data_IF_873817790156
#
_entry.id   IF_873817790156
#
_cell.length_a   1.000
_cell.length_b   1.000
_cell.length_c   1.000
_cell.angle_alpha   90.00
_cell.angle_beta   90.00
_cell.angle_gamma   90.00
#
_symmetry.space_group_name_H-M   'P 1'
#
loop_
_entity.id
_entity.type
_entity.pdbx_description
1 polymer ?
#
# COMPACT_ATOMS: atom_id res chain seq x y z
N UNK A 1 -21.96 11.79 -3.31
CA UNK A 1 -21.63 10.31 -4.28
C UNK A 1 -20.17 9.88 -3.23
N UNK A 2 -19.82 10.14 -2.13
CA UNK A 2 -18.46 9.79 -1.87
C UNK A 2 -18.43 8.07 -2.00
N UNK A 3 -19.14 7.43 -1.90
CA UNK A 3 -19.47 6.12 -1.68
C UNK A 3 -18.39 5.75 -3.61
N UNK A 4 -18.52 6.78 -4.48
CA UNK A 4 -17.52 5.73 -5.62
C UNK A 4 -16.01 5.62 -5.43
N UNK A 5 -15.94 6.50 -4.83
CA UNK A 5 -14.13 6.64 -4.69
C UNK A 5 -13.91 5.70 -4.22
N UNK A 6 -14.36 5.46 -2.82
CA UNK A 6 -13.73 4.62 -1.96
C UNK A 6 -14.17 2.99 -2.59
N UNK A 7 -15.27 2.99 -3.06
CA UNK A 7 -15.16 1.39 -4.09
C UNK A 7 -14.30 1.48 -4.89
N UNK A 8 -14.07 2.32 -5.67
CA UNK A 8 -12.73 2.37 -6.84
C UNK A 8 -11.40 1.85 -6.10
N UNK A 9 -11.19 2.69 -4.86
CA UNK A 9 -10.03 2.22 -3.65
C UNK A 9 -10.07 1.11 -3.82
N UNK A 10 -10.84 0.36 -3.17
CA UNK A 10 -11.12 -1.08 -2.89
C UNK A 10 -10.86 -2.46 -4.09
N UNK A 11 -11.70 -1.77 -5.58
CA UNK A 11 -11.46 -2.50 -6.46
C UNK A 11 -10.20 -2.15 -6.94
N UNK A 12 -9.57 -1.17 -6.71
CA UNK A 12 -7.98 -1.29 -7.55
C UNK A 12 -7.06 -1.81 -6.43
N UNK A 13 -7.05 -2.26 -4.87
CA UNK A 13 -6.75 -2.59 -4.46
C UNK A 13 -6.42 -4.16 -4.64
N UNK A 14 -8.01 -4.74 -4.86
CA UNK A 14 -8.28 -6.01 -4.69
C UNK A 14 -7.45 -7.19 -5.30
N UNK A 15 -7.28 -6.74 -6.54
CA UNK A 15 -5.95 -7.31 -7.42
C UNK A 15 -4.88 -7.86 -6.47
N UNK A 16 -4.13 -6.82 -5.71
CA UNK A 16 -3.47 -7.27 -4.59
C UNK A 16 -3.24 -7.38 -3.33
N UNK A 17 -4.59 -7.88 -3.05
CA UNK A 17 -4.89 -8.59 -1.97
C UNK A 17 -5.04 -10.12 -2.46
N UNK A 18 -3.75 -11.37 -1.32
CA UNK A 18 -3.96 -12.22 -1.66
C UNK A 18 -3.39 -12.87 -2.59
N UNK A 19 -2.22 -12.02 -3.05
CA UNK A 19 -1.15 -12.71 -4.26
C UNK A 19 -0.48 -14.08 -3.79
N UNK A 20 -0.31 -13.90 -2.45
CA UNK A 20 0.14 -15.05 -1.71
C UNK A 20 -0.68 -16.60 -1.54
N UNK A 21 -2.15 -16.57 -1.61
CA UNK A 21 -2.78 -17.76 -0.60
C UNK A 21 -3.62 -18.07 -1.91
N UNK A 22 -3.64 -19.99 -2.47
CA UNK A 22 -4.12 -20.25 -2.76
C UNK A 22 -5.37 -20.98 -2.05
N UNK A 23 -6.15 -19.86 -1.65
CA UNK A 23 -7.32 -19.95 -0.92
C UNK A 23 -8.14 -18.81 -1.25
N UNK A 24 -9.07 -19.45 -1.91
CA UNK A 24 -10.58 -19.25 -1.85
C UNK A 24 -11.58 -18.30 -1.21
N UNK A 25 -10.79 -17.60 -0.39
CA UNK A 25 -11.62 -16.95 0.53
C UNK A 25 -11.14 -15.16 0.12
N UNK A 26 -12.40 -14.49 -0.13
CA UNK A 26 -12.29 -12.64 -0.38
C UNK A 26 -11.98 -12.45 0.86
N UNK A 27 -10.35 -11.49 0.42
CA UNK A 27 -10.27 -11.19 2.30
C UNK A 27 -11.31 -10.11 2.21
N UNK A 28 -12.30 -9.54 3.27
CA UNK A 28 -12.51 -8.33 3.27
C UNK A 28 -11.56 -7.50 3.76
N UNK A 29 -11.88 -6.26 2.96
CA UNK A 29 -11.22 -5.32 2.50
C UNK A 29 -11.78 -4.30 3.62
N UNK A 30 -11.07 -3.61 5.35
CA UNK A 30 -11.31 -2.66 5.39
C UNK A 30 -10.38 -1.65 5.11
N UNK A 31 -10.86 -0.10 5.95
CA UNK A 31 -9.94 0.96 5.70
C UNK A 31 -8.61 0.76 6.36
N UNK A 32 -8.26 -0.23 7.45
CA UNK A 32 -7.58 0.02 8.78
C UNK A 32 -6.50 -1.69 8.22
N UNK A 33 -6.76 -2.12 7.55
CA UNK A 33 -5.78 -2.73 6.91
C UNK A 33 -4.40 -2.18 5.88
N UNK A 34 -3.49 -2.68 6.55
CA UNK A 34 -2.22 -2.32 5.59
C UNK A 34 -1.92 -2.91 4.67
N UNK A 35 -1.33 -2.75 3.77
CA UNK A 35 -0.89 -2.85 2.33
C UNK A 35 0.58 -3.66 2.64
N UNK A 36 1.42 -3.25 3.68
CA UNK A 36 2.32 -4.45 3.62
C UNK A 36 2.39 -5.52 5.03
N UNK A 37 1.80 -5.38 5.73
CA UNK A 37 2.15 -6.27 6.72
C UNK A 37 0.31 -7.28 6.95
N UNK A 38 -1.05 -6.93 6.27
CA UNK A 38 -1.97 -7.87 6.30
C UNK A 38 -2.10 -8.41 4.81
N UNK A 39 -1.96 -7.39 3.85
CA UNK A 39 -1.95 -7.91 2.47
C UNK A 39 -0.58 -8.53 1.76
N UNK A 40 0.40 -8.48 2.73
CA UNK A 40 1.64 -8.86 2.48
C UNK A 40 2.18 -8.78 0.94
N UNK A 41 2.08 -7.13 0.63
CA UNK A 41 2.15 -6.95 -0.39
C UNK A 41 3.70 -6.09 -0.54
N UNK A 42 4.21 -6.53 -1.80
CA UNK A 42 5.56 -6.30 -1.62
C UNK A 42 6.11 -5.00 -2.35
N UNK A 43 7.20 -4.64 -2.14
CA UNK A 43 7.78 -3.31 -2.45
C UNK A 43 6.94 -2.51 -4.29
N UNK A 44 7.22 -3.99 -4.91
CA UNK A 44 7.08 -3.88 -6.25
C UNK A 44 6.00 -3.86 -6.96
N UNK A 45 4.80 -4.68 -6.06
CA UNK A 45 3.49 -4.71 -6.15
C UNK A 45 2.83 -3.55 -5.76
N UNK A 46 3.29 -2.97 -4.24
CA UNK A 46 2.97 -1.52 -3.94
C UNK A 46 3.27 -0.29 -4.73
N UNK A 47 4.72 -0.63 -4.93
CA UNK A 47 4.69 0.40 -6.44
C UNK A 47 3.60 0.84 -7.67
N UNK A 48 4.13 -0.57 -8.36
CA UNK A 48 2.53 -0.91 -9.30
C UNK A 48 1.41 -0.39 -8.74
N UNK A 49 0.70 -0.75 -7.69
CA UNK A 49 -0.22 -0.40 -7.21
C UNK A 49 -1.10 0.93 -6.85
N UNK A 50 0.51 1.62 -6.53
CA UNK A 50 0.53 3.16 -6.25
C UNK A 50 0.73 4.28 -7.59
N UNK A 51 1.53 3.54 -8.63
CA UNK A 51 1.28 3.96 -10.06
C UNK A 51 0.08 4.47 -10.16
N UNK A 52 -0.89 2.75 -10.42
CA UNK A 52 -2.18 2.79 -11.12
C UNK A 52 -3.16 3.60 -10.33
N UNK A 53 -2.51 3.59 -8.78
CA UNK A 53 -3.91 4.53 -8.17
C UNK A 53 -3.36 6.36 -8.48
N UNK A 54 -2.44 7.19 -8.29
CA UNK A 54 -1.72 8.03 -9.34
C UNK A 54 -2.73 8.41 -10.57
N UNK A 55 -2.78 7.52 -11.61
CA UNK A 55 -3.34 7.75 -12.73
C UNK A 55 -4.48 7.40 -12.93
N UNK A 56 -5.49 6.48 -12.20
CA UNK A 56 -6.60 5.76 -12.88
C UNK A 56 -7.55 6.91 -12.23
N UNK A 57 -6.95 7.30 -10.46
CA UNK A 57 -8.05 8.14 -10.03
C UNK A 57 -7.41 9.96 -9.77
N UNK A 58 -6.85 10.25 -10.53
CA UNK A 58 -6.59 11.39 -10.96
C UNK A 58 -5.95 11.93 -9.51
N UNK A 59 -4.94 11.28 -8.78
CA UNK A 59 -4.60 12.00 -7.40
C UNK A 59 -3.05 12.37 -8.04
N UNK A 60 -2.97 13.57 -7.11
CA UNK A 60 -1.24 14.50 -7.78
C UNK A 60 -0.35 13.31 -6.57
N UNK A 61 0.50 12.74 -7.11
CA UNK A 61 1.93 12.23 -6.44
C UNK A 61 2.34 12.95 -5.59
N UNK A 62 2.32 13.89 -5.75
CA UNK A 62 3.55 15.01 -4.71
C UNK A 62 4.60 14.51 -4.24
N UNK A 63 4.62 14.39 -2.81
CA UNK A 63 6.16 14.00 -2.40
C UNK A 63 6.21 12.03 -1.71
N UNK A 64 5.30 11.43 -2.64
CA UNK A 64 5.07 10.14 -2.16
C UNK A 64 6.29 9.28 -2.76
N UNK A 65 6.93 8.61 -1.76
CA UNK A 65 8.08 7.49 -2.13
C UNK A 65 7.57 6.14 -1.35
N UNK A 66 7.90 5.37 -2.22
CA UNK A 66 8.03 3.81 -1.71
C UNK A 66 8.51 3.43 -0.56
N UNK A 67 9.99 4.60 -0.68
CA UNK A 67 10.77 3.73 0.15
C UNK A 67 10.71 4.31 1.81
N UNK A 68 9.74 5.28 1.96
CA UNK A 68 8.74 5.99 3.10
C UNK A 68 8.79 4.29 3.58
N UNK A 69 7.14 3.48 3.13
CA UNK A 69 7.21 2.72 3.93
C UNK A 69 7.85 1.51 3.24
N UNK A 70 9.11 1.37 2.27
CA UNK A 70 9.80 0.00 1.94
C UNK A 70 11.55 0.37 1.80
N UNK A 71 11.73 0.38 2.87
CA UNK A 71 12.84 1.27 3.07
C UNK A 71 14.21 0.25 2.72
N UNK A 72 14.91 0.82 1.48
CA UNK A 72 15.75 0.11 1.27
C UNK A 72 16.92 -0.61 2.59
N UNK A 73 16.81 -1.84 3.04
CA UNK A 73 17.75 -2.63 4.01
C UNK A 73 19.30 -2.88 3.41
N UNK A 74 20.77 -2.62 4.09
CA UNK A 74 21.68 -2.41 3.79
C UNK A 74 21.79 -4.42 3.87
N UNK A 75 21.85 -4.78 2.64
CA UNK A 75 22.11 -6.29 2.60
C UNK A 75 23.10 -6.95 3.54
N UNK A 76 22.88 -7.11 4.64
CA UNK A 76 23.68 -7.75 5.94
C UNK A 76 24.25 -9.43 5.32
N UNK A 77 25.99 -9.05 4.98
CA UNK A 77 26.28 -10.83 5.00
C UNK A 77 26.73 -11.43 6.01
N UNK A 78 26.54 -10.62 7.24
CA UNK A 78 26.16 -11.35 8.28
C UNK A 78 24.86 -12.59 9.00
N UNK A 79 25.31 -13.88 8.66
CA UNK A 79 23.55 -14.58 9.18
C UNK A 79 23.12 -14.35 10.13
N UNK A 80 24.14 -14.18 11.71
CA UNK A 80 23.84 -14.16 12.68
C UNK A 80 23.63 -12.53 13.16
N UNK A 81 23.82 -11.68 12.34
CA UNK A 81 23.49 -9.97 12.96
C UNK A 81 21.46 -9.99 12.89
N UNK A 82 21.16 -9.78 13.90
CA UNK A 82 19.58 -9.58 13.45
C UNK A 82 19.31 -8.45 13.21
N UNK A 83 19.04 -7.87 11.36
CA UNK A 83 19.17 -6.39 11.21
C UNK A 83 17.86 -5.85 11.87
N UNK A 84 18.02 -4.61 12.87
CA UNK A 84 17.08 -3.86 13.19
C UNK A 84 16.33 -3.50 12.39
N UNK A 85 14.69 -3.80 12.71
CA UNK A 85 13.85 -3.59 11.92
C UNK A 85 13.37 -2.07 12.11
N UNK A 86 13.54 -1.50 10.88
CA UNK A 86 13.26 0.22 10.58
C UNK A 86 12.13 0.50 10.96
N UNK A 87 11.52 1.16 11.53
CA UNK A 87 10.19 1.59 12.10
C UNK A 87 9.88 2.06 10.45
N UNK A 88 8.85 1.63 10.16
CA UNK A 88 7.94 2.30 9.04
C UNK A 88 6.64 3.31 9.28
N UNK A 89 6.10 4.12 8.26
CA UNK A 89 4.83 4.36 9.01
C UNK A 89 3.92 3.71 8.55
N UNK A 90 2.28 3.53 8.78
CA UNK A 90 1.60 2.81 8.12
C UNK A 90 1.31 2.87 6.98
N UNK A 91 1.15 2.16 5.83
CA UNK A 91 0.48 2.13 4.64
C UNK A 91 -1.22 1.74 4.40
N UNK A 92 -1.71 2.61 5.10
CA UNK A 92 -3.23 1.39 4.39
C UNK A 92 -4.40 2.23 4.01
N UNK A 93 -4.99 1.34 3.33
CA UNK A 93 -6.10 1.25 2.53
C UNK A 93 -7.04 2.87 3.01
N UNK A 94 -7.23 3.27 4.13
CA UNK A 94 -7.83 4.61 4.56
C UNK A 94 -6.65 5.73 3.77
N UNK A 95 -5.69 5.54 3.81
CA UNK A 95 -4.72 6.93 3.69
C UNK A 95 -4.44 6.41 1.97
N UNK A 96 -5.16 5.73 1.49
CA UNK A 96 -5.70 5.89 -0.64
C UNK A 96 -7.07 6.23 -0.42
N UNK A 97 -7.69 6.32 0.36
CA UNK A 97 -9.04 6.35 0.33
C UNK A 97 -9.38 8.08 0.46
N UNK A 98 -8.35 8.29 1.12
CA UNK A 98 -8.09 9.86 2.03
C UNK A 98 -7.98 10.79 0.88
N UNK A 99 -6.56 10.22 0.50
CA UNK A 99 -5.57 10.90 -0.81
C UNK A 99 -6.50 10.97 -1.76
N UNK A 100 -7.36 10.21 -2.27
CA UNK A 100 -8.24 9.88 -3.04
C UNK A 100 -9.44 11.09 -3.54
N UNK A 101 -10.11 11.27 -2.08
CA UNK A 101 -11.15 11.97 -1.51
C UNK A 101 -10.12 13.64 -1.57
N UNK A 102 -9.00 13.80 -1.14
CA UNK A 102 -8.47 15.41 -1.40
C UNK A 102 -7.78 15.44 -2.59
N UNK A 103 -7.76 14.17 -3.79
CA UNK A 103 -7.45 14.32 -4.95
C UNK A 103 -5.52 15.06 -4.80
N UNK A 104 -4.58 14.49 -3.93
CA UNK A 104 -3.73 14.49 -4.00
C UNK A 104 -2.94 13.79 -2.54
N UNK A 105 -2.00 13.26 -2.67
CA UNK A 105 -1.55 12.08 -1.53
C UNK A 105 -1.22 13.48 -0.25
N UNK A 106 -1.47 13.03 0.69
CA UNK A 106 -1.47 13.76 2.04
C UNK A 106 -0.16 13.70 3.02
N UNK A 107 0.62 12.27 2.98
CA UNK A 107 1.25 11.62 3.65
C UNK A 107 2.63 11.78 3.47
N UNK A 108 3.30 12.49 4.01
CA UNK A 108 5.19 12.88 4.16
C UNK A 108 6.28 11.66 4.95
#
# INVERSE_FOLDING_TARGET
>A
MVDNIEQQVYELVRPYAGTYLFNIKQVELTPEIDLDTDLSIDELEAEDLMNKFFEKLNVERGNFRIETYFPNHPFSWHPFKKTEPVPVPDFTISMLIESAKAGKWLYD
#
